data_IF_279692898693
#
_entry.id   IF_279692898693
#
_cell.length_a   1.000
_cell.length_b   1.000
_cell.length_c   1.000
_cell.angle_alpha   90.00
_cell.angle_beta   90.00
_cell.angle_gamma   90.00
#
_symmetry.space_group_name_H-M   'P 1'
#
loop_
_entity.id
_entity.type
_entity.pdbx_description
1 polymer ?
#
# COMPACT_ATOMS: atom_id res chain seq x y z
N UNK A 1 1.33 1.96 26.04
CA UNK A 1 3.22 2.32 25.77
C UNK A 1 2.59 1.20 24.65
N UNK A 2 2.56 -0.38 24.99
CA UNK A 2 2.83 -1.35 23.55
C UNK A 2 2.20 -1.45 23.03
N UNK A 3 1.12 -1.01 22.62
CA UNK A 3 0.20 -0.06 21.04
C UNK A 3 0.37 0.92 20.45
N UNK A 4 0.98 1.70 21.04
CA UNK A 4 2.05 2.33 20.09
C UNK A 4 3.09 2.17 19.44
N UNK A 5 3.47 1.44 20.20
CA UNK A 5 5.18 0.81 19.78
C UNK A 5 4.70 -0.17 18.71
N UNK A 6 3.94 -0.86 19.15
CA UNK A 6 3.39 -2.07 17.72
C UNK A 6 3.12 -1.56 16.55
N UNK A 7 2.04 -0.22 16.63
CA UNK A 7 1.98 0.15 15.64
C UNK A 7 2.70 0.90 14.64
N UNK A 8 3.93 1.73 15.51
CA UNK A 8 4.95 2.62 14.68
C UNK A 8 5.96 1.16 13.99
N UNK A 9 6.03 0.20 15.16
CA UNK A 9 7.21 -1.13 14.26
C UNK A 9 5.91 -1.53 12.78
N UNK A 10 5.08 -1.50 12.62
CA UNK A 10 4.46 -1.89 11.18
C UNK A 10 4.87 -1.07 10.42
N UNK A 11 4.40 0.32 10.77
CA UNK A 11 4.58 1.61 10.27
C UNK A 11 6.03 1.87 9.75
N UNK A 12 6.81 1.04 10.35
CA UNK A 12 8.12 1.50 9.92
C UNK A 12 8.20 0.24 9.08
N UNK A 13 7.73 -1.29 9.12
CA UNK A 13 7.86 -2.02 8.54
C UNK A 13 7.52 -1.74 6.96
N UNK A 14 6.44 -1.30 6.66
CA UNK A 14 5.65 -0.75 5.73
C UNK A 14 6.19 0.11 4.83
N UNK A 15 6.87 1.43 5.52
CA UNK A 15 7.71 2.18 4.66
C UNK A 15 9.09 1.39 4.40
N UNK A 16 9.70 0.88 4.89
CA UNK A 16 10.62 -0.16 4.67
C UNK A 16 10.36 -0.36 3.24
N UNK A 17 8.69 -1.65 3.15
CA UNK A 17 8.99 -2.08 2.00
C UNK A 17 8.56 -1.18 0.84
N UNK A 18 7.59 -0.07 1.09
CA UNK A 18 7.69 0.75 0.23
C UNK A 18 8.99 1.31 -0.22
N UNK A 19 10.23 1.77 0.18
CA UNK A 19 11.61 2.12 -0.32
C UNK A 19 11.84 0.78 -1.24
N UNK A 20 12.26 -0.21 -0.30
CA UNK A 20 12.81 -1.45 -1.42
C UNK A 20 11.72 -1.42 -2.70
N UNK A 21 10.26 -1.53 -2.91
CA UNK A 21 9.72 -1.30 -3.99
C UNK A 21 10.24 -0.42 -4.89
N UNK A 22 10.57 0.50 -4.63
CA UNK A 22 10.70 1.62 -5.56
C UNK A 22 12.33 1.07 -6.02
N UNK A 23 13.28 0.88 -5.19
CA UNK A 23 14.51 0.17 -5.46
C UNK A 23 14.46 -0.73 -6.64
N UNK A 24 13.52 -1.20 -6.64
CA UNK A 24 13.09 -2.54 -7.33
C UNK A 24 12.41 -2.13 -8.63
N UNK A 25 11.77 -1.48 -8.56
CA UNK A 25 10.97 -0.78 -9.87
C UNK A 25 12.03 0.44 -10.98
N UNK A 26 12.83 1.06 -9.81
CA UNK A 26 13.71 2.06 -10.39
C UNK A 26 15.57 1.33 -10.96
N UNK A 27 15.61 0.35 -10.04
CA UNK A 27 17.13 -0.13 -9.93
C UNK A 27 17.54 -1.12 -11.03
N UNK A 28 16.08 -2.22 -10.67
CA UNK A 28 16.15 -3.73 -11.31
C UNK A 28 15.19 -3.52 -12.43
N UNK A 29 14.87 -2.38 -12.89
CA UNK A 29 13.61 -2.58 -14.02
C UNK A 29 12.59 -3.42 -14.12
N UNK A 30 11.89 -3.92 -12.57
CA UNK A 30 11.32 -4.83 -12.44
C UNK A 30 9.82 -4.09 -11.68
N UNK A 31 8.85 -3.56 -12.31
CA UNK A 31 8.02 -3.25 -11.66
C UNK A 31 6.80 -4.40 -11.24
N UNK A 32 6.63 -5.44 -11.72
CA UNK A 32 5.66 -6.31 -11.65
C UNK A 32 6.35 -6.78 -9.87
N UNK A 33 7.91 -7.21 -9.92
CA UNK A 33 8.01 -7.51 -8.63
C UNK A 33 8.32 -6.34 -7.88
N UNK A 34 8.10 -5.46 -7.75
CA UNK A 34 7.85 -4.15 -7.03
C UNK A 34 6.40 -4.07 -6.30
N UNK A 35 5.86 -4.09 -7.47
CA UNK A 35 4.08 -4.45 -6.82
C UNK A 35 3.24 -5.37 -6.17
N UNK A 36 3.82 -6.80 -6.49
CA UNK A 36 4.03 -8.30 -5.80
C UNK A 36 4.75 -7.58 -4.45
N UNK A 37 5.96 -7.24 -3.99
CA UNK A 37 6.53 -6.60 -2.65
C UNK A 37 5.30 -5.75 -1.64
N UNK A 38 5.06 -5.07 -2.32
CA UNK A 38 3.58 -3.91 -1.47
C UNK A 38 2.76 -4.82 -1.47
N UNK A 39 1.93 -5.36 -2.38
CA UNK A 39 1.18 -6.46 -2.14
C UNK A 39 0.86 -7.43 -1.02
N UNK A 40 2.81 -7.87 -0.82
CA UNK A 40 2.57 -8.53 0.64
C UNK A 40 2.58 -8.15 1.70
N UNK A 41 3.57 -6.94 1.59
CA UNK A 41 3.62 -5.69 2.65
C UNK A 41 2.34 -5.35 3.21
N UNK A 42 1.20 -5.35 2.52
CA UNK A 42 0.00 -5.05 2.73
C UNK A 42 -0.30 -6.09 3.72
N UNK A 43 -0.20 -7.25 3.05
CA UNK A 43 -1.01 -8.48 4.14
C UNK A 43 -0.54 -8.46 5.47
N UNK A 44 1.21 -8.69 5.34
CA UNK A 44 1.62 -8.66 6.17
C UNK A 44 1.11 -7.15 7.63
N UNK A 45 1.06 -6.22 6.95
CA UNK A 45 0.42 -4.95 7.81
C UNK A 45 -1.06 -5.17 8.72
N UNK A 46 -1.66 -5.73 7.55
CA UNK A 46 -2.78 -6.00 8.21
C UNK A 46 -2.96 -7.60 9.15
N UNK A 47 -1.97 -8.27 9.47
CA UNK A 47 -2.18 -9.69 10.11
C UNK A 47 -3.06 -10.54 8.98
N UNK A 48 -3.15 -10.27 8.23
CA UNK A 48 -4.02 -10.86 7.05
C UNK A 48 -3.39 -11.76 5.98
N UNK A 49 -4.15 -12.95 5.53
CA UNK A 49 -3.58 -13.38 4.00
C UNK A 49 -4.03 -12.70 3.22
N UNK A 50 -2.95 -12.22 2.73
CA UNK A 50 -2.57 -10.78 1.78
C UNK A 50 -3.02 -11.02 0.56
N UNK A 51 -3.10 -12.37 -0.08
CA UNK A 51 -3.45 -12.77 -1.32
C UNK A 51 -4.80 -12.73 -1.31
N UNK A 52 -5.09 -13.87 -0.42
CA UNK A 52 -6.85 -14.05 -0.10
C UNK A 52 -7.29 -12.59 -0.29
N UNK A 53 -7.27 -11.31 0.67
CA UNK A 53 -7.55 -9.80 0.89
C UNK A 53 -7.51 -9.40 -0.41
N UNK A 54 -6.37 -9.46 -0.71
CA UNK A 54 -6.29 -9.01 -2.22
C UNK A 54 -6.88 -9.05 -3.65
N UNK A 55 -7.25 -10.25 -3.51
CA UNK A 55 -7.92 -11.30 -4.48
C UNK A 55 -9.46 -10.79 -4.35
N UNK A 56 -9.88 -9.93 -3.30
CA UNK A 56 -11.34 -9.94 -2.78
C UNK A 56 -11.56 -8.09 -3.93
N UNK A 57 -13.19 -8.46 -4.22
CA UNK A 57 -13.52 -7.01 -4.44
C UNK A 57 -13.32 -5.60 -3.98
N UNK A 58 -13.01 -4.06 -4.25
CA UNK A 58 -12.59 -3.24 -3.55
C UNK A 58 -13.33 -2.96 -2.37
N UNK A 59 -14.75 -3.22 -2.46
CA UNK A 59 -15.41 -2.91 -1.36
C UNK A 59 -15.37 -4.04 -0.17
N UNK A 60 -15.67 -5.34 -0.77
CA UNK A 60 -15.29 -6.21 0.18
C UNK A 60 -14.14 -5.99 0.90
N UNK A 61 -12.88 -5.88 0.38
CA UNK A 61 -11.86 -5.99 0.77
C UNK A 61 -11.43 -4.45 1.75
N UNK A 62 -12.15 -3.78 1.93
CA UNK A 62 -12.34 -2.31 2.89
C UNK A 62 -13.21 -2.67 3.87
N UNK A 63 -14.33 -3.57 3.84
CA UNK A 63 -15.09 -4.04 4.67
C UNK A 63 -14.35 -5.11 5.60
N UNK A 64 -13.75 -6.25 4.96
CA UNK A 64 -13.03 -6.71 6.05
C UNK A 64 -11.84 -5.91 6.41
N UNK A 65 -11.34 -4.94 6.25
CA UNK A 65 -10.18 -4.12 6.99
C UNK A 65 -11.17 -3.49 8.03
N UNK A 66 -12.15 -3.13 8.06
CA UNK A 66 -12.74 -2.35 8.70
C UNK A 66 -13.21 -3.39 9.78
N UNK A 67 -14.01 -4.80 10.02
CA UNK A 67 -14.17 -5.51 10.41
C UNK A 67 -12.95 -6.30 11.15
N UNK A 68 -12.06 -6.01 10.77
CA UNK A 68 -10.87 -6.84 11.82
C UNK A 68 -10.03 -5.89 12.50
N UNK A 69 -10.73 -4.54 12.59
CA UNK A 69 -10.04 -3.59 13.45
C UNK A 69 -8.64 -3.62 13.29
N UNK A 70 -8.33 -3.29 12.01
CA UNK A 70 -7.14 -2.39 11.45
C UNK A 70 -6.91 -0.98 12.02
N UNK A 71 -5.95 -0.35 12.42
CA UNK A 71 -5.78 0.87 12.74
C UNK A 71 -5.91 1.61 12.06
N UNK A 72 -7.05 2.94 11.94
CA UNK A 72 -7.15 3.95 11.04
C UNK A 72 -6.09 4.67 10.30
N UNK A 73 -4.67 4.81 11.16
CA UNK A 73 -3.58 5.51 10.95
C UNK A 73 -3.03 4.59 9.92
N UNK A 74 -2.93 3.14 10.02
CA UNK A 74 -2.41 2.21 9.34
C UNK A 74 -3.22 2.10 7.90
N UNK A 75 -4.42 2.10 7.65
CA UNK A 75 -5.20 1.82 6.51
C UNK A 75 -5.19 2.95 5.66
N UNK A 76 -4.59 4.24 5.83
CA UNK A 76 -4.16 5.39 4.93
C UNK A 76 -2.73 5.08 4.55
N UNK A 77 -1.25 4.79 5.27
CA UNK A 77 -0.52 4.11 4.40
C UNK A 77 -1.26 2.69 3.37
N UNK A 78 -1.91 1.92 3.88
CA UNK A 78 -1.78 0.65 3.32
C UNK A 78 -2.45 1.08 2.07
N UNK A 79 -3.96 2.37 2.02
CA UNK A 79 -4.26 2.70 1.02
C UNK A 79 -3.50 3.70 -0.38
N UNK A 80 -2.21 4.29 0.16
CA UNK A 80 -0.74 4.89 -0.51
C UNK A 80 -0.50 3.90 -1.09
N UNK A 81 -0.05 2.56 -0.23
CA UNK A 81 0.74 1.59 -0.98
C UNK A 81 -0.10 0.69 -2.16
N UNK A 82 -1.21 0.45 -1.85
CA UNK A 82 -2.35 -0.31 -3.01
C UNK A 82 -1.99 0.78 -4.37
N UNK A 83 -2.31 2.15 -4.33
CA UNK A 83 -2.31 3.17 -5.21
C UNK A 83 -0.61 3.03 -5.72
N UNK A 84 0.18 3.34 -4.85
CA UNK A 84 2.02 2.74 -5.42
C UNK A 84 1.84 1.58 -6.08
N UNK A 85 1.35 0.36 -5.56
CA UNK A 85 1.42 -0.88 -6.12
C UNK A 85 0.43 -1.06 -7.85
N UNK A 86 -0.63 -0.09 -7.84
CA UNK A 86 -1.25 0.40 -8.84
C UNK A 86 -0.44 0.74 -9.95
N UNK A 87 0.28 2.05 -9.55
CA UNK A 87 1.19 2.52 -10.44
C UNK A 87 2.50 1.49 -11.20
N UNK A 88 3.00 0.63 -10.53
CA UNK A 88 3.85 -0.57 -10.03
C UNK A 88 3.49 -1.44 -11.46
N UNK A 89 1.97 -1.93 -11.24
CA UNK A 89 1.13 -2.88 -12.32
C UNK A 89 0.95 -2.23 -13.81
N UNK A 90 0.78 -1.18 -14.26
CA UNK A 90 0.29 -0.02 -14.86
C UNK A 90 1.70 -0.29 -16.04
N UNK A 91 2.60 0.23 -14.86
CA UNK A 91 4.03 0.78 -15.56
C UNK A 91 4.17 -0.89 -16.46
N UNK A 92 4.35 -2.16 -15.66
CA UNK A 92 4.31 -3.76 -16.00
C UNK A 92 3.47 -4.34 -16.59
N UNK A 93 2.86 -2.67 -17.87
CA UNK A 93 1.82 -3.30 -18.92
C UNK A 93 0.49 -4.05 -18.20
N UNK A 94 0.35 -4.51 -16.89
CA UNK A 94 -1.32 -5.15 -16.33
C UNK A 94 -1.92 -4.23 -15.61
N UNK A 95 -2.65 -3.86 -16.58
CA UNK A 95 -3.76 -2.81 -16.38
C UNK A 95 -5.29 -3.40 -15.95
N UNK A 96 -5.30 -4.76 -15.80
CA UNK A 96 -5.88 -5.10 -15.15
C UNK A 96 -5.92 -5.06 -13.50
N UNK A 97 -4.31 -5.52 -13.13
CA UNK A 97 -4.21 -5.52 -11.16
C UNK A 97 -4.12 -3.78 -11.23
N UNK A 98 -3.21 -3.20 -12.07
CA UNK A 98 -3.28 -1.95 -11.73
C UNK A 98 -4.67 -0.94 -11.54
N UNK A 99 -5.86 -1.49 -12.52
CA UNK A 99 -7.03 -0.87 -11.83
C UNK A 99 -7.65 -1.43 -10.99
N UNK A 100 -7.49 -2.71 -10.43
CA UNK A 100 -7.63 -3.36 -9.27
C UNK A 100 -7.70 -2.71 -7.92
N UNK A 101 -6.25 -2.29 -8.06
CA UNK A 101 -5.36 -1.53 -6.78
C UNK A 101 -5.68 -0.65 -6.58
N UNK A 102 -5.77 0.17 -7.37
CA UNK A 102 -5.96 1.64 -7.55
C UNK A 102 -7.58 1.68 -6.69
N UNK A 103 -8.53 1.04 -7.45
CA UNK A 103 -9.94 0.28 -7.04
C UNK A 103 -10.01 0.37 -5.80
N UNK A 104 -9.33 -0.74 -5.21
CA UNK A 104 -9.15 -0.97 -3.31
C UNK A 104 -8.64 0.46 -2.61
N UNK A 105 -7.61 0.83 -3.42
CA UNK A 105 -7.50 2.04 -2.72
C UNK A 105 -7.91 2.86 -2.33
N UNK A 106 -8.84 3.49 -3.67
CA UNK A 106 -10.24 4.33 -3.24
C UNK A 106 -11.35 4.10 -2.45
N UNK A 107 -11.44 2.62 -2.49
CA UNK A 107 -12.48 2.14 -1.49
C UNK A 107 -12.34 2.12 -0.19
N UNK A 108 -11.18 1.73 0.02
CA UNK A 108 -10.39 1.76 1.83
C UNK A 108 -10.52 3.15 2.35
N UNK A 109 -9.75 3.61 1.18
CA UNK A 109 -9.62 5.37 1.73
C UNK A 109 -11.61 5.93 2.19
N UNK A 110 -12.25 5.78 1.59
CA UNK A 110 -13.33 5.89 1.24
C UNK A 110 -14.04 5.64 2.84
N UNK A 111 -13.74 4.07 3.00
CA UNK A 111 -14.28 3.47 4.16
C UNK A 111 -13.35 3.91 5.29
N UNK A 112 -12.35 4.28 5.41
CA UNK A 112 -11.73 5.21 6.85
C UNK A 112 -11.71 6.32 6.69
N UNK A 113 -12.50 7.38 5.66
CA UNK A 113 -12.52 8.24 5.37
C UNK A 113 -10.80 9.24 5.19
N UNK A 114 -10.08 8.71 4.69
CA UNK A 114 -8.83 9.02 4.09
C UNK A 114 -9.18 10.31 3.02
N UNK A 115 -8.51 11.10 2.23
CA UNK A 115 -7.91 11.73 1.12
C UNK A 115 -6.91 11.02 0.35
N UNK A 116 -7.41 10.63 -0.75
CA UNK A 116 -5.91 10.04 -1.53
C UNK A 116 -6.11 10.95 -2.74
N UNK A 117 -4.81 11.04 -2.84
CA UNK A 117 -4.40 11.84 -4.87
C UNK A 117 -5.24 10.85 -5.33
N UNK A 118 -5.53 11.36 -7.08
CA UNK A 118 -6.05 10.72 -7.90
C UNK A 118 -5.05 9.82 -8.37
N UNK A 119 -3.79 10.10 -8.60
CA UNK A 119 -2.03 9.47 -8.99
C UNK A 119 -1.55 9.20 -7.41
N UNK A 120 -0.70 8.09 -8.01
CA UNK A 120 0.71 8.15 -7.00
C UNK A 120 1.21 8.83 -7.07
N UNK A 121 1.83 9.06 -5.89
CA UNK A 121 3.55 10.06 -5.69
C UNK A 121 4.53 9.24 -6.83
N UNK A 122 5.02 10.38 -7.43
CA UNK A 122 6.21 9.88 -8.32
C UNK A 122 7.21 9.11 -7.88
N UNK A 123 8.29 8.41 -8.14
CA UNK A 123 9.78 8.32 -7.02
C UNK A 123 10.26 9.13 -6.48
N UNK A 124 10.11 10.30 -7.08
CA UNK A 124 10.92 11.65 -6.81
C UNK A 124 9.82 11.86 -5.46
N UNK A 125 8.54 12.39 -5.71
CA UNK A 125 8.07 12.98 -4.46
C UNK A 125 8.01 11.73 -3.27
N UNK A 126 8.07 10.28 -3.48
CA UNK A 126 8.35 9.62 -2.91
C UNK A 126 9.54 9.13 -1.81
N UNK A 127 10.86 9.74 -2.81
CA UNK A 127 11.62 9.93 -2.15
C UNK A 127 11.69 10.81 -1.07
N UNK A 128 11.36 12.44 -1.85
CA UNK A 128 11.51 13.16 -0.78
C UNK A 128 10.34 12.79 0.74
N UNK A 129 9.21 12.39 0.19
CA UNK A 129 8.38 12.02 1.91
C UNK A 129 9.29 10.82 2.47
N UNK A 130 10.32 10.12 1.92
CA UNK A 130 10.91 9.32 3.27
C UNK A 130 12.05 9.91 3.20
N UNK A 131 12.66 10.82 3.29
CA UNK A 131 13.60 11.74 3.66
C UNK A 131 12.98 12.27 4.82
N UNK A 132 11.96 12.88 4.57
CA UNK A 132 11.45 14.23 5.41
C UNK A 132 11.09 13.29 6.95
N UNK A 133 10.34 11.78 6.36
CA UNK A 133 9.91 10.95 7.67
C UNK A 133 11.26 10.78 8.21
N UNK A 134 11.95 10.84 8.18
CA UNK A 134 13.66 10.02 8.54
C UNK A 134 14.23 11.50 9.33
N UNK A 135 13.75 12.29 9.45
CA UNK A 135 14.54 13.36 10.15
C UNK A 135 13.58 13.40 11.77
#
# INVERSE_FOLDING_TARGET
>A
MFEQDYLMRIIAQLMGAIRRSMERAAGEEDPDGAARMLDMAVGEATDLDGEALLSLAPDSMAAILQVSGVDPHLTEHIARSLLLSSRYYAEAANDDMAALRSSQARALAAAFGHELPSEAMTDQELEAFLEEAAE
#
